data_IF_251477818514
#
_entry.id   IF_251477818514
#
_cell.length_a   1.000
_cell.length_b   1.000
_cell.length_c   1.000
_cell.angle_alpha   90.00
_cell.angle_beta   90.00
_cell.angle_gamma   90.00
#
_symmetry.space_group_name_H-M   'P 1'
#
loop_
_entity.id
_entity.type
_entity.pdbx_description
1 polymer ?
#
# COMPACT_ATOMS: atom_id res chain seq x y z
N UNK A 1 4.79 -2.57 9.95
CA UNK A 1 4.68 -2.46 8.45
C UNK A 1 3.59 -2.63 7.96
N UNK A 2 2.82 -1.78 7.38
CA UNK A 2 1.31 -1.57 6.85
C UNK A 2 1.82 -1.57 4.97
N UNK A 3 1.60 -2.31 4.44
CA UNK A 3 1.71 -1.68 3.51
C UNK A 3 -0.24 -1.46 2.72
N UNK A 4 -1.01 -0.09 2.06
CA UNK A 4 -2.26 -0.42 1.99
C UNK A 4 -2.30 -0.62 0.91
N UNK A 5 -3.35 -1.12 0.32
CA UNK A 5 -4.37 -2.28 -0.34
C UNK A 5 -4.90 -0.03 -0.78
N UNK A 6 -5.51 0.72 -0.26
CA UNK A 6 -6.40 1.82 -0.63
C UNK A 6 -5.29 2.77 -2.22
N UNK A 7 -5.92 3.58 -2.38
CA UNK A 7 -5.07 3.82 -3.73
C UNK A 7 -4.50 5.08 -2.91
N UNK A 8 -3.03 5.56 -3.08
CA UNK A 8 -1.89 6.31 -2.65
C UNK A 8 -2.43 7.77 -2.78
N UNK A 9 -3.65 8.35 -3.45
CA UNK A 9 -4.49 9.54 -3.45
C UNK A 9 -5.17 9.84 -2.42
N UNK A 10 -5.88 8.78 -1.34
CA UNK A 10 -6.19 8.96 -0.03
C UNK A 10 -5.46 8.80 1.41
N UNK A 11 -3.96 8.92 1.23
CA UNK A 11 -3.28 8.93 2.13
C UNK A 11 -3.06 10.40 2.04
N UNK A 12 -2.73 10.21 3.46
CA UNK A 12 -2.21 11.99 4.00
C UNK A 12 -0.53 11.65 4.24
N UNK A 13 -0.10 13.46 4.38
CA UNK A 13 1.24 13.34 4.19
C UNK A 13 1.91 12.23 4.79
N UNK A 14 1.62 12.38 6.08
CA UNK A 14 2.76 11.54 6.96
C UNK A 14 2.24 9.71 6.41
N UNK A 15 1.31 9.38 6.04
CA UNK A 15 0.54 8.04 5.13
C UNK A 15 1.33 7.77 4.30
N UNK A 16 1.70 8.83 3.41
CA UNK A 16 2.27 8.32 1.90
C UNK A 16 3.80 8.11 2.79
N UNK A 17 4.65 9.00 3.09
CA UNK A 17 5.66 8.88 3.52
C UNK A 17 6.26 7.72 4.27
N UNK A 18 5.33 7.71 5.18
CA UNK A 18 5.52 6.26 5.67
C UNK A 18 5.46 4.92 5.30
N UNK A 19 4.60 4.84 4.09
CA UNK A 19 3.94 4.30 3.19
C UNK A 19 5.07 3.52 1.93
N UNK A 20 5.63 4.69 1.77
CA UNK A 20 7.50 4.18 0.73
C UNK A 20 8.08 3.87 1.24
N UNK A 21 8.14 4.35 3.06
CA UNK A 21 9.55 3.27 3.36
C UNK A 21 8.94 2.27 3.88
N UNK A 22 8.06 2.06 4.56
CA UNK A 22 7.58 0.89 4.76
C UNK A 22 7.39 -0.27 3.57
N UNK A 23 6.60 0.53 2.60
CA UNK A 23 6.86 -0.79 0.83
C UNK A 23 8.81 -0.99 0.38
N UNK A 24 9.70 -0.15 0.52
CA UNK A 24 10.85 -0.51 0.50
C UNK A 24 11.21 -1.22 1.36
N UNK A 25 11.13 -1.14 2.66
CA UNK A 25 11.01 -2.38 3.50
C UNK A 25 10.61 -3.65 3.51
N UNK A 26 9.68 -4.02 2.68
CA UNK A 26 8.93 -4.69 2.08
C UNK A 26 9.71 -5.88 0.93
N UNK A 27 10.31 -4.73 0.10
CA UNK A 27 11.00 -4.76 -1.17
C UNK A 27 12.43 -5.64 -0.61
N UNK A 28 12.64 -5.08 0.26
CA UNK A 28 13.89 -5.29 0.81
C UNK A 28 13.51 -7.04 1.89
N UNK A 29 12.83 -7.22 2.08
CA UNK A 29 12.38 -8.13 2.44
C UNK A 29 12.33 -9.10 1.48
N UNK A 30 11.69 -9.49 -0.07
CA UNK A 30 11.01 -9.88 -0.56
C UNK A 30 12.55 -10.41 -1.49
N UNK A 31 13.58 -9.27 -1.10
CA UNK A 31 14.74 -10.03 -1.94
C UNK A 31 15.68 -10.19 -0.95
N UNK A 32 15.12 -10.24 -0.30
CA UNK A 32 16.65 -11.49 1.09
C UNK A 32 17.32 -10.53 1.44
N UNK A 33 17.29 -9.44 1.42
CA UNK A 33 18.43 -8.57 1.96
C UNK A 33 17.86 -7.89 3.14
N UNK A 34 16.91 -8.79 4.55
CA UNK A 34 16.65 -8.24 5.60
C UNK A 34 16.43 -9.96 6.60
N UNK A 35 17.37 -9.39 7.41
CA UNK A 35 16.92 -10.98 8.68
C UNK A 35 15.59 -10.64 9.37
N UNK A 36 14.81 -9.68 9.52
CA UNK A 36 13.74 -9.05 10.33
C UNK A 36 12.02 -9.08 9.55
N UNK A 37 11.34 -8.60 9.99
CA UNK A 37 9.84 -9.00 8.89
C UNK A 37 9.88 -9.98 7.95
N UNK A 38 11.31 -11.09 7.96
CA UNK A 38 10.85 -12.23 7.16
C UNK A 38 9.36 -13.16 7.03
N UNK A 39 8.90 -12.81 8.25
CA UNK A 39 7.54 -14.14 8.45
C UNK A 39 6.16 -12.71 8.53
N UNK A 40 6.40 -11.56 7.55
CA UNK A 40 5.47 -10.44 8.30
C UNK A 40 3.91 -10.86 7.15
N UNK A 41 2.97 -11.01 8.06
CA UNK A 41 1.62 -11.50 6.97
C UNK A 41 1.20 -10.71 6.11
N UNK A 42 0.83 -9.21 5.93
CA UNK A 42 1.13 -9.14 4.76
C UNK A 42 1.90 -9.31 3.72
N UNK A 43 3.13 -9.60 3.73
CA UNK A 43 3.97 -10.40 2.61
C UNK A 43 3.40 -11.50 1.62
N UNK A 44 2.58 -11.88 1.77
CA UNK A 44 2.15 -13.75 1.56
C UNK A 44 1.18 -13.54 0.49
N UNK A 45 0.84 -12.20 0.63
CA UNK A 45 0.10 -11.25 -1.09
C UNK A 45 0.80 -11.42 -1.78
N UNK A 46 1.88 -10.99 -1.75
CA UNK A 46 3.37 -10.90 -2.75
C UNK A 46 4.29 -11.74 -2.96
N UNK A 47 3.77 -13.02 -1.82
CA UNK A 47 4.79 -14.03 -2.32
C UNK A 47 4.38 -15.03 -2.97
N UNK A 48 3.12 -15.08 -2.74
CA UNK A 48 1.99 -15.59 -3.74
C UNK A 48 1.70 -15.63 -5.30
N UNK A 49 2.65 -14.61 -5.94
CA UNK A 49 2.52 -14.04 -7.33
C UNK A 49 4.02 -14.54 -7.62
N UNK A 50 3.41 -14.77 -9.41
CA UNK A 50 4.97 -15.51 -10.24
C UNK A 50 6.45 -14.21 -10.07
N UNK A 51 5.84 -13.15 -9.40
CA UNK A 51 7.43 -12.66 -9.78
C UNK A 51 6.75 -11.09 -8.16
N UNK A 52 6.92 -11.98 -7.04
CA UNK A 52 7.30 -10.69 -5.94
C UNK A 52 8.08 -9.56 -5.69
N UNK A 53 8.55 -9.48 -6.99
CA UNK A 53 9.96 -8.66 -6.78
C UNK A 53 9.16 -7.46 -8.37
N UNK A 54 8.86 -7.59 -8.91
CA UNK A 54 8.26 -6.97 -10.07
C UNK A 54 6.67 -6.48 -8.92
N UNK A 55 5.89 -7.31 -8.82
CA UNK A 55 4.58 -6.44 -8.03
C UNK A 55 4.69 -6.09 -6.66
N UNK A 56 5.99 -5.76 -5.71
CA UNK A 56 6.12 -4.96 -4.89
C UNK A 56 6.78 -3.60 -5.41
N UNK A 57 7.42 -3.73 -7.01
CA UNK A 57 7.79 -2.78 -7.63
C UNK A 57 6.54 -1.72 -8.35
N UNK A 58 5.93 -2.61 -8.81
CA UNK A 58 4.39 -1.82 -9.31
C UNK A 58 3.59 -0.89 -8.29
N UNK A 59 3.69 -1.67 -7.02
CA UNK A 59 3.49 -0.87 -5.62
C UNK A 59 3.98 -0.05 -5.16
N UNK A 60 4.98 0.17 -5.47
CA UNK A 60 6.21 1.51 -5.25
C UNK A 60 6.24 2.65 -5.95
N UNK A 61 5.72 2.29 -7.51
CA UNK A 61 5.58 3.15 -8.36
C UNK A 61 4.43 4.02 -8.23
N UNK A 62 3.43 2.98 -7.66
CA UNK A 62 2.03 3.58 -7.35
C UNK A 62 1.92 5.04 -6.61
N UNK A 63 2.75 4.86 -5.37
CA UNK A 63 3.22 5.61 -4.37
C UNK A 63 4.31 6.56 -4.75
N UNK A 64 5.60 6.51 -5.48
CA UNK A 64 6.19 7.30 -6.29
C UNK A 64 5.45 8.39 -7.54
N UNK A 65 4.38 7.92 -8.30
CA UNK A 65 3.57 8.56 -8.87
C UNK A 65 3.00 9.89 -8.35
N UNK A 66 2.26 9.19 -7.53
CA UNK A 66 0.80 10.16 -6.10
C UNK A 66 2.14 11.28 -5.58
N UNK A 67 3.56 10.42 -4.70
CA UNK A 67 4.23 11.91 -4.35
C UNK A 67 4.94 12.65 -5.39
N UNK A 68 5.03 12.27 -7.11
CA UNK A 68 5.43 13.57 -7.59
C UNK A 68 4.34 14.33 -8.15
N UNK A 69 3.40 13.42 -8.20
CA UNK A 69 2.10 14.95 -8.68
C UNK A 69 1.98 15.44 -7.73
N UNK A 70 2.11 15.36 -6.18
CA UNK A 70 2.19 16.33 -4.98
C UNK A 70 3.24 17.07 -4.66
N UNK A 71 4.08 16.79 -5.45
CA UNK A 71 5.52 17.83 -5.51
C UNK A 71 6.66 17.01 -4.49
N UNK A 72 6.54 15.75 -4.22
CA UNK A 72 7.68 15.00 -3.57
C UNK A 72 8.66 14.50 -4.02
N UNK A 73 9.64 14.24 -3.73
CA UNK A 73 10.85 13.35 -4.26
C UNK A 73 10.64 12.18 -3.90
N UNK A 74 9.79 11.08 -4.48
CA UNK A 74 10.52 9.66 -3.69
C UNK A 74 11.69 8.92 -4.88
N UNK A 75 12.53 8.93 -4.53
CA UNK A 75 14.03 8.00 -5.17
C UNK A 75 13.54 6.88 -5.73
N UNK A 76 12.72 7.00 -7.26
CA UNK A 76 12.49 6.07 -8.23
C UNK A 76 13.56 4.91 -8.14
N UNK A 77 14.72 5.76 -8.33
CA UNK A 77 15.99 4.17 -8.65
C UNK A 77 15.94 3.17 -7.07
N UNK A 78 15.59 3.14 -6.09
CA UNK A 78 15.35 2.87 -5.10
C UNK A 78 14.44 1.87 -5.30
N UNK A 79 13.47 1.74 -6.49
CA UNK A 79 12.74 0.40 -7.18
C UNK A 79 13.45 -0.39 -7.57
N UNK A 80 13.59 -2.24 -7.46
CA UNK A 80 14.26 -2.77 -7.80
C UNK A 80 14.27 -3.43 -9.34
N UNK A 81 12.87 -3.50 -9.33
CA UNK A 81 12.34 -4.13 -10.40
C UNK A 81 11.40 -3.12 -10.80
N UNK A 82 11.59 -3.48 -12.74
CA UNK A 82 10.59 -2.43 -13.65
C UNK A 82 9.23 -3.41 -13.23
N UNK A 83 8.02 -2.20 -13.73
CA UNK A 83 6.89 -2.61 -13.79
C UNK A 83 6.38 -3.72 -15.32
N UNK A 84 6.19 -5.19 -14.77
CA UNK A 84 5.93 -5.73 -15.81
C UNK A 84 4.00 -5.48 -15.97
N UNK A 85 3.18 -6.32 -16.72
CA UNK A 85 2.23 -5.83 -16.97
C UNK A 85 1.16 -5.95 -15.72
N UNK A 86 0.69 -5.32 -15.35
CA UNK A 86 0.02 -4.68 -14.30
C UNK A 86 -0.72 -6.15 -13.52
N UNK A 87 0.26 -6.63 -12.66
CA UNK A 87 -0.08 -7.48 -11.84
C UNK A 87 -1.61 -7.26 -11.06
N UNK A 88 -2.46 -7.93 -11.21
CA UNK A 88 -3.91 -7.27 -10.41
C UNK A 88 -4.09 -8.22 -9.27
N UNK A 89 -3.37 -7.97 -8.12
CA UNK A 89 -3.33 -8.83 -6.84
C UNK A 89 -5.09 -8.61 -6.29
N UNK A 90 -5.52 -9.53 -6.09
CA UNK A 90 -6.80 -9.29 -5.02
C UNK A 90 -6.42 -9.27 -3.70
N UNK A 91 -7.69 -8.03 -3.65
CA UNK A 91 -8.00 -7.76 -2.51
C UNK A 91 -9.38 -7.54 -2.07
N UNK A 92 -9.56 -8.45 -0.92
CA UNK A 92 -11.18 -8.42 -0.84
C UNK A 92 -11.78 -7.31 -0.50
N UNK A 93 -13.05 -6.81 -0.10
CA UNK A 93 -14.08 -5.70 -0.05
C UNK A 93 -14.43 -5.46 1.14
N UNK A 94 -14.17 -6.23 1.97
CA UNK A 94 -13.96 -6.48 3.58
C UNK A 94 -12.44 -5.72 4.15
N UNK A 95 -11.43 -6.10 3.39
CA UNK A 95 -10.10 -5.25 3.87
C UNK A 95 -10.03 -4.17 3.36
N UNK A 96 -10.48 -3.83 1.90
CA UNK A 96 -10.29 -2.24 1.91
C UNK A 96 -10.92 -1.36 2.79
N UNK A 97 -12.25 -2.33 3.03
CA UNK A 97 -13.70 -1.44 3.91
C UNK A 97 -12.87 -0.83 5.20
N UNK A 98 -12.09 -2.19 5.83
CA UNK A 98 -11.22 -2.13 7.30
C UNK A 98 -9.91 -1.07 7.54
N UNK A 99 -8.84 -0.72 6.19
CA UNK A 99 -8.28 0.03 5.76
C UNK A 99 -8.83 1.43 5.67
N UNK A 100 -9.86 1.26 4.73
CA UNK A 100 -10.58 2.97 4.84
C UNK A 100 -10.87 3.68 6.05
N UNK A 101 -11.83 2.28 7.29
CA UNK A 101 -11.72 2.79 8.75
C UNK A 101 -10.95 3.13 9.46
N UNK A 102 -9.45 2.63 9.18
CA UNK A 102 -8.62 2.45 10.05
C UNK A 102 -8.12 3.39 9.64
N UNK A 103 -7.61 4.32 8.13
CA UNK A 103 -6.87 5.20 8.22
C UNK A 103 -7.53 6.56 8.31
N UNK A 104 -8.87 6.51 8.04
CA UNK A 104 -10.15 7.57 8.68
C UNK A 104 -9.51 7.90 10.34
N UNK A 105 -9.91 7.19 10.75
CA UNK A 105 -9.51 7.41 12.47
C UNK A 105 -8.14 8.15 12.55
N UNK A 106 -7.09 7.32 12.15
CA UNK A 106 -5.70 8.31 11.99
C UNK A 106 -5.51 9.87 11.38
N UNK A 107 -6.36 9.93 10.35
CA UNK A 107 -6.32 10.94 9.44
C UNK A 107 -7.23 12.24 10.75
N UNK A 108 -8.42 11.64 11.10
CA UNK A 108 -9.58 13.09 12.07
C UNK A 108 -8.34 12.99 13.27
N UNK A 109 -7.64 12.68 14.19
CA UNK A 109 -6.97 12.42 14.98
C UNK A 109 -5.65 13.56 14.74
N UNK A 110 -5.25 13.50 13.43
CA UNK A 110 -4.44 14.49 13.13
C UNK A 110 -4.52 15.73 12.38
N UNK A 111 -5.52 16.17 11.36
CA UNK A 111 -6.06 17.10 10.87
C UNK A 111 -7.56 17.20 10.43
N UNK A 112 -8.38 18.00 11.59
CA UNK A 112 -10.10 17.61 11.05
C UNK A 112 -10.32 18.29 9.63
N UNK A 113 -9.53 19.30 8.93
CA UNK A 113 -9.66 19.56 7.37
C UNK A 113 -9.82 18.59 6.79
N UNK A 114 -8.72 17.23 6.74
CA UNK A 114 -8.84 16.37 6.07
C UNK A 114 -10.10 15.62 6.42
N UNK A 115 -10.62 15.08 7.74
CA UNK A 115 -11.01 14.55 8.19
C UNK A 115 -12.86 14.60 7.19
N UNK A 116 -12.94 15.93 6.86
CA UNK A 116 -14.09 16.26 6.20
C UNK A 116 -14.21 15.79 5.12
N UNK A 117 -13.09 15.87 4.40
CA UNK A 117 -12.96 15.26 3.28
C UNK A 117 -12.77 13.71 2.84
N UNK A 118 -12.57 13.26 4.08
CA UNK A 118 -13.12 11.69 3.98
C UNK A 118 -13.72 11.58 4.45
N UNK A 119 -14.43 12.05 4.99
CA UNK A 119 -15.61 11.48 5.49
C UNK A 119 -16.95 11.38 4.12
N UNK A 120 -16.45 12.26 3.01
CA UNK A 120 -17.52 12.94 1.71
C UNK A 120 -16.74 11.55 1.18
N UNK A 121 -15.76 10.70 0.96
CA UNK A 121 -15.03 10.10 0.40
C UNK A 121 -14.97 8.52 0.30
N UNK A 122 -14.93 8.12 -1.11
CA UNK A 122 -15.19 6.52 -1.08
C UNK A 122 -13.92 5.46 -1.29
N UNK A 123 -13.53 4.81 -0.30
CA UNK A 123 -12.38 3.92 -0.50
C UNK A 123 -12.11 3.32 -2.14
N UNK A 124 -10.79 3.60 -2.86
CA UNK A 124 -10.42 3.07 -4.23
C UNK A 124 -9.08 2.60 -4.04
N UNK A 125 -8.99 1.04 -4.64
CA UNK A 125 -7.57 0.19 -4.53
C UNK A 125 -6.72 1.28 -5.11
N UNK A 126 -5.24 1.07 -4.35
CA UNK A 126 -4.46 1.23 -5.50
C UNK A 126 -4.35 0.30 -6.74
N UNK A 127 -3.53 0.76 -8.35
CA UNK A 127 -4.04 -0.03 -9.22
C UNK A 127 -3.36 -1.08 -9.53
N UNK A 128 -2.78 -1.70 -8.49
CA UNK A 128 -2.37 -3.04 -8.58
C UNK A 128 -3.33 -4.02 -7.94
N UNK A 129 -4.21 -3.52 -7.41
CA UNK A 129 -5.06 -4.51 -6.27
C UNK A 129 -6.71 -4.56 -7.41
N UNK A 130 -7.34 -5.85 -7.92
CA UNK A 130 -8.80 -5.74 -7.98
C UNK A 130 -9.40 -6.20 -6.86
N UNK A 131 -10.63 -5.37 -6.28
CA UNK A 131 -11.67 -5.83 -5.34
C UNK A 131 -12.39 -6.83 -5.60
N UNK A 132 -12.57 -7.66 -5.26
CA UNK A 132 -13.47 -8.77 -4.88
C UNK A 132 -14.59 -8.77 -3.50
N UNK A 133 -15.16 -9.54 -3.55
CA UNK A 133 -15.89 -9.86 -2.82
C UNK A 133 -15.14 -10.87 -1.62
N UNK A 134 -15.46 -10.39 -0.50
CA UNK A 134 -14.63 -11.24 0.94
C UNK A 134 -15.09 -10.77 2.52
N UNK A 135 -14.71 -10.50 3.34
CA UNK A 135 -14.32 -10.41 4.52
C UNK A 135 -13.20 -10.15 4.78
N UNK A 136 -12.41 -9.57 5.81
CA UNK A 136 -11.46 -8.49 6.06
C UNK A 136 -10.35 -10.10 5.73
N UNK A 137 -9.28 -9.87 5.10
CA UNK A 137 -7.92 -10.63 4.37
C UNK A 137 -7.27 -11.56 6.24
N UNK A 138 -6.73 -12.66 5.38
CA UNK A 138 -6.54 -13.34 6.72
C UNK A 138 -5.22 -13.27 7.04
N UNK A 139 -4.39 -11.87 6.01
CA UNK A 139 -3.49 -12.17 6.38
C UNK A 139 -3.29 -10.44 7.28
N UNK A 140 -4.21 -9.73 7.46
CA UNK A 140 -4.45 -9.01 8.34
C UNK A 140 -4.36 -9.31 10.07
N UNK A 141 -3.55 -8.78 10.34
CA UNK A 141 -3.29 -9.09 11.91
C UNK A 141 -3.13 -7.64 12.65
N UNK A 142 -3.51 -7.51 13.73
CA UNK A 142 -3.61 -6.82 14.63
C UNK A 142 -2.43 -6.07 15.49
#
# INVERSE_FOLDING_TARGET
>A
MRIWSLHPVHLDRAGLVAGWREALLAQAVLAGRTKGYRHHPQLIRFRETSDPLATIGAYLHGLQREATGRGYRFDETRILAQVGPLALLPVTRGQLDYEWAHLGRKIAARSPGDAERWARSRPTPHPIFTVVQGDIESWERS
#
